data_IF_465240970044
#
_entry.id   IF_465240970044
#
_cell.length_a   1.000
_cell.length_b   1.000
_cell.length_c   1.000
_cell.angle_alpha   90.00
_cell.angle_beta   90.00
_cell.angle_gamma   90.00
#
_symmetry.space_group_name_H-M   'P 1'
#
loop_
_entity.id
_entity.type
_entity.pdbx_description
1 polymer ?
#
# COMPACT_ATOMS: atom_id res chain seq x y z
N UNK A 1 12.49 -4.60 -5.75
CA UNK A 1 11.65 -5.50 -5.44
C UNK A 1 10.51 -5.28 -6.46
N UNK A 2 9.81 -5.31 -7.67
CA UNK A 2 8.58 -4.69 -7.95
C UNK A 2 7.42 -5.30 -6.73
N UNK A 3 6.41 -3.65 -6.39
CA UNK A 3 5.70 -4.14 -5.56
C UNK A 3 4.41 -3.81 -6.68
N UNK A 4 3.25 -5.20 -6.91
CA UNK A 4 2.47 -4.70 -7.77
C UNK A 4 1.18 -4.13 -6.65
N UNK A 5 0.59 -3.15 -6.77
CA UNK A 5 -0.47 -2.56 -5.56
C UNK A 5 -1.76 -2.31 -6.35
N UNK A 6 -2.10 -2.96 -5.93
CA UNK A 6 -3.55 -3.25 -5.69
C UNK A 6 -4.55 -2.32 -5.28
N UNK A 7 -5.42 -1.32 -5.99
CA UNK A 7 -6.36 0.10 -5.71
C UNK A 7 -7.70 -0.68 -5.58
N UNK A 8 -7.77 -0.09 -4.43
CA UNK A 8 -9.49 -0.13 -3.33
C UNK A 8 -10.44 0.86 -3.49
N UNK A 9 -11.90 0.98 -4.22
CA UNK A 9 -12.22 1.82 -4.32
C UNK A 9 -13.30 2.00 -3.13
N UNK A 10 -13.99 3.73 -2.88
CA UNK A 10 -14.67 4.18 -1.80
C UNK A 10 -15.93 3.48 -1.90
N UNK A 11 -16.45 2.47 -0.87
CA UNK A 11 -17.33 1.97 -0.86
C UNK A 11 -18.29 2.81 1.14
N UNK A 12 -19.62 2.69 0.96
CA UNK A 12 -20.29 3.68 1.86
C UNK A 12 -19.36 2.48 3.26
N UNK A 13 -19.44 3.03 4.13
CA UNK A 13 -19.06 2.38 5.39
C UNK A 13 -19.95 1.42 5.91
N UNK A 14 -19.92 0.85 5.37
CA UNK A 14 -20.61 -0.69 6.11
C UNK A 14 -20.08 -1.56 5.18
N UNK A 15 -18.86 -2.58 5.30
CA UNK A 15 -18.09 -3.72 4.88
C UNK A 15 -17.70 -3.47 3.92
N UNK A 16 -16.54 -3.07 3.66
CA UNK A 16 -15.66 -2.45 2.64
C UNK A 16 -14.73 -3.99 2.76
N UNK A 17 -15.11 -4.95 1.98
CA UNK A 17 -14.40 -5.86 1.76
C UNK A 17 -12.75 -5.36 1.50
N UNK A 18 -12.27 -5.91 1.91
CA UNK A 18 -10.76 -5.93 1.38
C UNK A 18 -10.62 -7.06 0.29
N UNK A 19 -10.69 -6.41 -0.65
CA UNK A 19 -10.36 -7.11 -1.86
C UNK A 19 -9.35 -8.47 -1.93
N UNK A 20 -9.63 -9.44 -1.36
CA UNK A 20 -9.02 -10.43 -1.13
C UNK A 20 -8.43 -10.64 -2.68
N UNK A 21 -7.04 -10.82 -2.96
CA UNK A 21 -6.87 -11.52 -4.03
C UNK A 21 -7.56 -12.89 -3.99
N UNK A 22 -8.74 -13.03 -4.28
CA UNK A 22 -9.45 -13.94 -3.96
C UNK A 22 -8.27 -15.38 -4.62
N UNK A 23 -8.66 -16.28 -3.92
CA UNK A 23 -8.73 -17.58 -4.65
C UNK A 23 -8.96 -17.84 -6.25
N UNK A 24 -7.95 -17.50 -7.45
CA UNK A 24 -8.91 -17.90 -8.61
C UNK A 24 -9.21 -19.17 -8.38
N UNK A 25 -10.61 -19.70 -7.95
CA UNK A 25 -10.92 -20.68 -7.93
C UNK A 25 -11.14 -20.79 -9.34
N UNK A 26 -11.20 -21.87 -10.26
CA UNK A 26 -11.72 -22.11 -11.96
C UNK A 26 -13.23 -21.61 -11.42
N UNK A 27 -13.60 -20.43 -11.35
CA UNK A 27 -14.74 -19.63 -11.71
C UNK A 27 -14.90 -18.18 -12.32
N UNK A 28 -15.23 -18.50 -13.09
CA UNK A 28 -15.98 -16.59 -13.88
C UNK A 28 -15.43 -15.80 -12.51
N UNK A 29 -14.91 -14.80 -12.85
CA UNK A 29 -14.87 -13.72 -11.99
C UNK A 29 -15.60 -12.58 -12.26
N UNK A 30 -16.25 -12.62 -11.22
CA UNK A 30 -17.61 -11.91 -10.73
C UNK A 30 -17.30 -10.30 -10.71
N UNK A 31 -18.07 -10.02 -12.06
CA UNK A 31 -18.20 -8.55 -12.45
C UNK A 31 -17.37 -7.69 -12.81
N UNK A 32 -16.18 -7.96 -12.36
CA UNK A 32 -15.00 -6.98 -12.79
C UNK A 32 -14.84 -6.67 -14.61
N UNK A 33 -15.02 -5.13 -14.47
CA UNK A 33 -15.50 -5.14 -16.48
C UNK A 33 -14.17 -5.33 -16.75
N UNK A 34 -12.74 -5.46 -16.18
CA UNK A 34 -11.74 -4.77 -16.41
C UNK A 34 -10.55 -5.09 -15.03
N UNK A 35 -9.59 -5.01 -16.11
CA UNK A 35 -8.15 -5.06 -14.86
C UNK A 35 -7.28 -3.42 -15.96
N UNK A 36 -6.87 -2.61 -14.99
CA UNK A 36 -6.13 -1.63 -15.16
C UNK A 36 -4.73 -2.16 -15.03
N UNK A 37 -4.15 -1.96 -16.25
CA UNK A 37 -2.54 -2.07 -15.80
C UNK A 37 -1.85 -1.02 -16.25
N UNK A 38 -0.91 -0.48 -15.76
CA UNK A 38 0.15 0.76 -15.38
C UNK A 38 1.33 -0.22 -15.55
N UNK A 39 2.24 -0.19 -16.57
CA UNK A 39 3.95 -1.08 -16.96
C UNK A 39 4.12 -0.07 -16.26
N UNK A 40 4.48 0.96 -15.85
CA UNK A 40 5.14 2.00 -15.06
C UNK A 40 6.82 2.55 -15.99
N UNK A 41 7.50 3.27 -15.31
CA UNK A 41 8.82 3.19 -15.27
C UNK A 41 9.80 2.41 -15.37
N UNK A 42 11.32 2.57 -16.05
CA UNK A 42 12.61 1.72 -15.87
C UNK A 42 12.22 -0.18 -16.37
N UNK A 43 12.42 -0.75 -15.28
CA UNK A 43 12.15 -2.26 -15.86
C UNK A 43 10.58 -2.26 -15.84
N UNK A 44 9.59 -1.51 -15.08
CA UNK A 44 7.98 -2.08 -15.46
C UNK A 44 7.65 -2.36 -16.56
N UNK A 45 7.71 -1.92 -18.10
CA UNK A 45 7.39 -2.91 -18.82
C UNK A 45 7.30 -3.84 -19.01
N UNK A 46 8.27 -4.33 -18.55
CA UNK A 46 9.15 -6.11 -18.83
C UNK A 46 8.38 -6.91 -17.66
N UNK A 47 8.63 -6.69 -16.52
CA UNK A 47 8.02 -7.21 -15.49
C UNK A 47 6.74 -7.26 -15.64
N UNK A 48 5.74 -6.13 -15.89
CA UNK A 48 4.69 -5.92 -15.82
C UNK A 48 3.97 -7.22 -17.30
N UNK A 49 4.69 -7.25 -18.31
CA UNK A 49 4.65 -8.27 -19.07
C UNK A 49 4.76 -9.36 -19.09
N UNK A 50 5.58 -10.11 -17.96
CA UNK A 50 5.85 -11.13 -17.58
C UNK A 50 4.63 -11.88 -16.63
N UNK A 51 4.21 -10.89 -15.63
CA UNK A 51 3.43 -10.88 -14.88
C UNK A 51 1.88 -11.26 -15.21
N UNK A 52 1.52 -10.33 -16.53
CA UNK A 52 0.52 -10.87 -17.36
C UNK A 52 0.60 -12.64 -17.64
N UNK A 53 1.96 -12.42 -18.60
CA UNK A 53 2.23 -13.84 -18.91
C UNK A 53 1.64 -15.17 -17.78
N UNK A 54 2.40 -14.59 -16.51
CA UNK A 54 2.08 -16.10 -15.02
C UNK A 54 0.64 -16.10 -15.26
N UNK A 55 -0.24 -14.75 -15.28
CA UNK A 55 -2.01 -14.96 -14.57
C UNK A 55 -2.48 -15.97 -15.88
N UNK A 56 -2.40 -15.39 -16.96
CA UNK A 56 -2.42 -15.83 -18.06
C UNK A 56 -2.49 -17.43 -18.49
N UNK A 57 -0.88 -17.84 -17.87
CA UNK A 57 -0.65 -19.34 -17.99
C UNK A 57 -1.11 -20.08 -16.38
N UNK A 58 -1.71 -19.12 -15.58
CA UNK A 58 -2.45 -19.77 -14.32
C UNK A 58 -3.73 -20.11 -14.92
N UNK A 59 -4.38 -19.68 -15.40
CA UNK A 59 -5.65 -19.84 -15.61
C UNK A 59 -6.53 -18.42 -15.62
N UNK A 60 -5.60 -17.03 -15.42
CA UNK A 60 -6.82 -16.17 -15.22
C UNK A 60 -7.34 -15.61 -16.84
N UNK A 61 -8.45 -15.57 -16.75
CA UNK A 61 -8.91 -14.58 -17.86
C UNK A 61 -9.37 -12.88 -17.60
N UNK A 62 -7.97 -12.36 -17.87
CA UNK A 62 -8.52 -10.69 -17.80
C UNK A 62 -8.58 -9.88 -18.58
N UNK A 63 -9.42 -9.05 -18.96
CA UNK A 63 -9.57 -8.13 -19.82
C UNK A 63 -8.61 -6.95 -20.02
N UNK A 64 -7.49 -6.80 -20.07
CA UNK A 64 -6.22 -5.83 -19.87
C UNK A 64 -6.71 -4.59 -20.40
N UNK A 65 -6.81 -3.41 -19.52
CA UNK A 65 -6.80 -1.99 -20.62
C UNK A 65 -5.38 -1.00 -19.80
N UNK A 66 -4.46 -1.16 -21.00
CA UNK A 66 -3.50 -0.45 -20.73
C UNK A 66 -3.80 1.30 -20.33
N UNK A 67 -3.20 1.85 -19.36
CA UNK A 67 -3.08 3.29 -18.88
C UNK A 67 -1.63 3.77 -18.74
N UNK A 68 -1.43 5.14 -18.97
CA UNK A 68 -0.06 5.94 -18.99
C UNK A 68 -0.25 6.52 -17.38
N UNK A 69 1.51 5.81 -16.62
CA UNK A 69 1.87 6.54 -15.26
C UNK A 69 3.34 7.05 -15.41
N UNK A 70 3.93 8.25 -14.74
CA UNK A 70 5.63 8.17 -14.08
C UNK A 70 5.76 9.07 -15.36
N UNK A 71 7.32 9.05 -15.58
CA UNK A 71 7.76 9.25 -16.69
C UNK A 71 7.68 8.91 -18.30
N UNK A 72 6.79 7.85 -18.01
CA UNK A 72 6.44 7.48 -19.18
C UNK A 72 5.10 8.73 -19.75
N UNK A 73 4.59 8.60 -19.03
CA UNK A 73 3.10 9.44 -19.42
C UNK A 73 3.44 11.14 -19.33
N UNK A 74 4.44 11.63 -18.76
CA UNK A 74 5.13 12.64 -18.71
C UNK A 74 5.41 13.03 -19.82
N UNK A 75 6.22 12.31 -20.44
CA UNK A 75 7.43 12.40 -21.88
C UNK A 75 6.02 12.27 -23.11
N UNK A 76 4.94 11.38 -22.77
CA UNK A 76 4.14 11.21 -24.00
C UNK A 76 3.38 12.40 -24.30
N UNK A 77 2.51 12.51 -23.09
CA UNK A 77 0.91 13.17 -23.04
C UNK A 77 1.38 14.68 -22.29
N UNK A 78 2.67 15.42 -21.63
CA UNK A 78 3.05 16.33 -20.54
C UNK A 78 2.38 16.33 -18.93
N UNK A 79 2.02 14.72 -18.85
CA UNK A 79 1.23 14.86 -17.53
C UNK A 79 1.62 13.05 -16.84
N UNK A 80 2.10 13.29 -15.30
CA UNK A 80 2.87 12.51 -15.29
C UNK A 80 1.70 11.18 -14.35
N UNK A 81 -0.05 11.83 -14.64
CA UNK A 81 -0.88 11.42 -13.63
C UNK A 81 -2.09 11.40 -15.05
N UNK A 82 -2.18 10.47 -15.41
CA UNK A 82 -3.35 11.75 -16.94
C UNK A 82 -4.62 11.16 -16.22
N UNK A 83 -6.22 12.37 -16.69
CA UNK A 83 -7.22 11.76 -16.09
C UNK A 83 -7.62 10.29 -16.24
N UNK A 84 -7.18 10.19 -17.79
CA UNK A 84 -7.49 8.88 -18.67
C UNK A 84 -7.07 7.51 -17.63
N UNK A 85 -5.82 7.57 -16.52
CA UNK A 85 -5.55 6.74 -15.82
C UNK A 85 -6.64 6.87 -15.22
N UNK A 86 -6.83 7.91 -14.27
CA UNK A 86 -8.04 7.71 -12.76
C UNK A 86 -9.30 7.12 -13.65
N UNK A 87 -9.34 7.70 -14.83
CA UNK A 87 -10.89 7.04 -14.87
C UNK A 87 -10.93 5.53 -15.16
N UNK A 88 -9.66 5.09 -15.85
CA UNK A 88 -9.85 3.49 -16.04
C UNK A 88 -9.90 2.80 -14.96
N UNK A 89 -8.90 3.24 -13.52
CA UNK A 89 -8.60 2.55 -12.23
C UNK A 89 -9.80 3.21 -11.43
N UNK A 90 -10.73 3.88 -11.86
CA UNK A 90 -12.01 4.09 -11.37
C UNK A 90 -13.14 3.62 -11.97
N UNK A 91 -12.82 2.80 -12.77
CA UNK A 91 -13.83 2.16 -13.97
C UNK A 91 -13.94 0.46 -13.13
N UNK A 92 -12.13 0.53 -13.51
CA UNK A 92 -12.16 -0.94 -13.24
C UNK A 92 -12.15 -1.39 -11.89
N UNK A 93 -11.91 -0.41 -11.11
CA UNK A 93 -11.90 -0.96 -9.27
C UNK A 93 -10.48 -1.44 -8.70
N UNK A 94 -9.90 -1.94 -9.64
CA UNK A 94 -8.50 -2.72 -9.58
C UNK A 94 -7.71 -2.31 -10.37
N UNK A 95 -6.19 -2.32 -10.27
CA UNK A 95 -5.15 -1.80 -10.94
C UNK A 95 -3.99 -2.49 -10.89
N UNK A 96 -3.31 -3.37 -11.76
CA UNK A 96 -1.72 -3.93 -11.55
C UNK A 96 -0.82 -2.58 -12.24
N UNK A 97 0.26 -2.24 -11.10
CA UNK A 97 1.07 -1.20 -11.02
C UNK A 97 2.09 -1.98 -11.29
N UNK A 98 3.08 -1.39 -12.21
CA UNK A 98 4.69 -1.46 -12.33
C UNK A 98 5.33 -0.62 -11.20
N UNK A 99 6.85 -0.23 -11.32
CA UNK A 99 7.23 0.74 -10.81
C UNK A 99 7.16 2.07 -11.49
N UNK A 100 7.12 3.35 -10.72
CA UNK A 100 6.77 4.67 -11.18
C UNK A 100 8.02 5.51 -10.21
N UNK A 101 8.65 5.66 -11.22
CA UNK A 101 10.23 6.74 -10.86
C UNK A 101 9.55 7.91 -10.53
N UNK A 102 10.08 8.58 -9.75
CA UNK A 102 9.70 10.11 -8.85
C UNK A 102 10.89 10.88 -8.66
N UNK A 103 11.03 11.82 -9.41
CA UNK A 103 12.40 12.89 -9.28
C UNK A 103 13.23 13.67 -8.37
N UNK A 104 14.12 13.55 -8.41
CA UNK A 104 14.81 13.69 -6.95
C UNK A 104 14.82 15.14 -6.80
N UNK A 105 14.31 16.57 -6.14
CA UNK A 105 14.48 17.67 -5.55
C UNK A 105 13.81 18.41 -6.73
N UNK A 106 13.90 18.49 -8.35
CA UNK A 106 13.19 19.21 -9.04
C UNK A 106 12.13 18.31 -10.01
N UNK A 107 10.79 18.76 -10.47
CA UNK A 107 10.38 18.05 -10.95
C UNK A 107 8.82 17.30 -10.30
N UNK A 108 7.86 16.67 -11.20
CA UNK A 108 6.18 16.55 -10.15
C UNK A 108 6.23 15.62 -9.01
N UNK A 109 5.63 15.80 -7.90
CA UNK A 109 5.37 15.24 -7.32
C UNK A 109 5.41 13.63 -7.29
N UNK A 110 5.64 12.68 -6.10
CA UNK A 110 5.36 11.08 -6.28
C UNK A 110 4.37 11.16 -6.97
N UNK A 111 3.83 9.61 -8.03
CA UNK A 111 2.58 9.70 -8.82
C UNK A 111 1.87 8.13 -7.73
N UNK A 112 3.01 7.44 -7.20
CA UNK A 112 2.93 6.61 -6.28
C UNK A 112 1.58 6.88 -5.06
N UNK A 113 2.27 8.47 -4.91
CA UNK A 113 1.38 9.14 -3.42
C UNK A 113 0.18 9.88 -3.99
N UNK A 114 0.95 10.19 -5.16
CA UNK A 114 -0.65 10.84 -5.64
C UNK A 114 -1.81 9.96 -5.93
N UNK A 115 -1.34 8.61 -6.18
CA UNK A 115 -2.53 7.26 -6.55
C UNK A 115 -3.13 6.64 -5.53
N UNK A 116 -2.14 7.08 -4.55
CA UNK A 116 -2.73 6.61 -2.58
C UNK A 116 -3.69 7.49 -2.03
N UNK A 117 -3.29 8.54 -2.25
CA UNK A 117 -4.45 9.63 -2.42
C UNK A 117 -5.80 10.15 -2.93
N UNK A 118 -5.79 9.82 -3.92
CA UNK A 118 -6.72 9.62 -4.99
C UNK A 118 -7.66 8.70 -4.77
N UNK A 119 -7.21 7.47 -4.13
CA UNK A 119 -8.11 6.14 -4.11
C UNK A 119 -8.28 5.84 -2.76
N UNK A 120 -7.18 6.59 -2.07
CA UNK A 120 -7.73 6.52 -0.33
C UNK A 120 -7.11 5.21 -0.14
N UNK A 121 -5.97 4.73 -0.51
CA UNK A 121 -5.71 3.43 -0.41
C UNK A 121 -4.51 3.63 0.96
N UNK A 122 -5.22 3.57 2.09
CA UNK A 122 -4.82 3.86 3.38
C UNK A 122 -3.91 2.53 3.84
N UNK A 123 -4.35 1.45 3.51
CA UNK A 123 -4.05 0.57 4.12
C UNK A 123 -2.74 -0.55 2.71
N UNK A 124 -1.28 -0.44 2.96
CA UNK A 124 -0.56 -1.44 2.03
C UNK A 124 -0.08 -2.88 2.52
N UNK A 125 -0.44 -3.35 2.52
CA UNK A 125 -0.41 -5.42 2.90
C UNK A 125 0.94 -5.58 2.18
N UNK A 126 1.65 -5.88 2.84
CA UNK A 126 3.09 -6.81 2.43
C UNK A 126 3.24 -8.24 3.20
N UNK A 127 3.08 -9.16 2.50
CA UNK A 127 3.07 -10.63 3.22
C UNK A 127 4.55 -11.24 2.77
N UNK A 128 5.54 -11.84 3.69
CA UNK A 128 6.83 -11.87 3.36
C UNK A 128 6.73 -13.62 3.83
N UNK A 129 7.21 -14.18 2.93
CA UNK A 129 7.17 -15.64 2.95
C UNK A 129 8.27 -16.62 2.41
N UNK A 130 8.66 -17.16 3.06
CA UNK A 130 10.12 -17.89 2.58
C UNK A 130 9.42 -18.99 1.59
N UNK A 131 9.98 -19.00 -0.09
CA UNK A 131 9.79 -19.86 -0.86
C UNK A 131 10.70 -20.97 -1.00
N UNK A 132 9.76 -22.11 -0.86
CA UNK A 132 10.74 -23.65 -0.97
C UNK A 132 11.46 -23.27 -2.50
N UNK A 133 12.76 -24.01 -1.76
CA UNK A 133 14.11 -24.07 -2.88
C UNK A 133 14.58 -22.83 -3.27
N UNK A 134 14.29 -21.72 -3.08
CA UNK A 134 14.78 -20.60 -3.14
C UNK A 134 15.66 -20.29 -1.82
N UNK A 135 17.10 -20.45 -1.90
CA UNK A 135 17.70 -19.69 -0.96
C UNK A 135 17.94 -18.56 -0.82
N UNK A 136 17.38 -18.69 1.12
CA UNK A 136 17.66 -17.12 1.65
C UNK A 136 18.25 -17.21 3.27
N UNK A 137 18.57 -16.34 4.00
CA UNK A 137 19.41 -16.67 5.21
C UNK A 137 18.50 -16.92 6.37
N UNK A 138 16.94 -16.95 6.28
CA UNK A 138 16.11 -17.46 7.35
C UNK A 138 15.07 -18.16 6.88
N UNK A 139 14.66 -19.14 7.43
CA UNK A 139 13.78 -20.35 6.77
C UNK A 139 12.33 -19.98 7.70
N UNK A 140 11.01 -20.64 7.24
CA UNK A 140 10.18 -20.36 7.86
C UNK A 140 9.37 -19.64 8.35
N UNK A 141 9.79 -18.06 7.28
CA UNK A 141 8.98 -16.74 7.47
C UNK A 141 7.67 -16.98 7.18
N UNK A 142 6.77 -16.25 8.00
CA UNK A 142 5.33 -15.75 7.15
C UNK A 142 5.18 -14.83 7.59
N UNK A 143 4.93 -13.81 7.51
CA UNK A 143 4.76 -12.41 8.18
C UNK A 143 3.73 -11.54 7.61
N UNK A 144 2.90 -10.99 7.99
CA UNK A 144 2.27 -9.77 7.01
C UNK A 144 3.06 -8.51 7.81
N UNK A 145 2.90 -7.46 6.44
CA UNK A 145 3.29 -5.85 7.37
C UNK A 145 2.02 -5.20 6.74
N UNK A 146 1.25 -4.54 7.25
CA UNK A 146 0.10 -3.76 7.37
C UNK A 146 0.63 -2.46 7.64
N UNK A 147 0.92 -1.57 6.04
CA UNK A 147 1.60 -0.38 6.34
C UNK A 147 0.55 0.86 6.26
N UNK A 148 -0.07 1.58 6.88
CA UNK A 148 -0.46 3.54 6.77
C UNK A 148 0.12 3.47 5.44
N UNK A 149 -0.41 4.46 4.61
CA UNK A 149 -0.07 4.95 3.58
C UNK A 149 -0.20 6.26 3.15
N UNK A 150 -1.22 6.99 3.85
CA UNK A 150 -1.50 7.97 3.17
C UNK A 150 -1.41 9.46 4.61
N UNK A 151 -0.87 8.94 5.38
CA UNK A 151 -0.64 10.04 6.56
C UNK A 151 0.91 9.83 6.81
N UNK A 152 1.22 10.73 7.81
CA UNK A 152 2.38 10.63 8.32
C UNK A 152 3.26 11.82 7.38
N UNK A 153 4.29 11.69 7.22
CA UNK A 153 5.15 12.28 6.27
C UNK A 153 4.70 12.54 4.97
N UNK A 154 3.65 11.72 4.55
CA UNK A 154 3.01 11.08 3.01
C UNK A 154 1.62 12.69 3.67
N UNK A 155 1.46 13.22 4.25
CA UNK A 155 0.30 14.19 3.96
C UNK A 155 1.06 15.49 3.17
N UNK A 156 2.76 15.32 3.07
CA UNK A 156 3.21 16.27 2.05
C UNK A 156 3.35 18.21 2.92
N UNK A 157 3.16 17.85 3.84
CA UNK A 157 3.32 19.35 4.81
C UNK A 157 4.78 19.66 5.18
N UNK A 158 5.56 20.31 4.33
CA UNK A 158 6.52 20.36 4.52
C UNK A 158 6.49 22.13 4.22
N UNK A 159 7.97 22.71 4.41
CA UNK A 159 7.93 24.24 3.89
C UNK A 159 9.57 24.88 4.56
N UNK A 160 10.14 25.73 3.65
CA UNK A 160 11.80 26.08 4.57
C UNK A 160 10.98 27.52 5.65
N UNK A 161 11.78 27.06 6.67
CA UNK A 161 11.66 27.99 7.83
C UNK A 161 11.98 29.29 7.71
N UNK A 162 12.96 29.87 6.55
CA UNK A 162 13.45 31.14 6.46
C UNK A 162 13.63 31.63 4.97
N UNK A 163 13.62 32.73 4.85
CA UNK A 163 13.32 32.70 2.99
C UNK A 163 14.80 32.63 2.45
N UNK A 164 15.93 32.48 2.83
CA UNK A 164 17.21 32.07 2.38
C UNK A 164 17.00 30.64 2.45
N UNK A 165 16.12 29.76 2.86
CA UNK A 165 16.33 28.57 2.58
C UNK A 165 17.63 27.46 3.51
N UNK A 166 17.63 27.99 4.03
CA UNK A 166 18.60 27.32 4.95
C UNK A 166 18.54 26.37 6.48
N UNK A 167 16.87 26.36 6.83
CA UNK A 167 16.38 25.45 7.55
C UNK A 167 14.92 24.87 6.46
N UNK A 168 15.21 23.98 6.96
CA UNK A 168 13.43 23.29 6.38
C UNK A 168 12.51 22.26 7.49
N UNK A 169 11.06 22.38 7.80
CA UNK A 169 10.92 21.49 8.35
C UNK A 169 9.95 20.48 7.72
N UNK A 170 9.68 19.14 8.13
CA UNK A 170 8.81 18.51 7.51
C UNK A 170 7.36 18.08 8.09
N UNK A 171 6.45 17.94 8.73
CA UNK A 171 5.36 17.83 10.00
C UNK A 171 4.90 16.57 9.43
N UNK A 172 5.28 15.51 10.10
CA UNK A 172 4.53 14.25 10.53
C UNK A 172 3.03 14.15 10.70
N UNK A 173 2.19 14.10 10.57
CA UNK A 173 0.26 13.97 10.56
C UNK A 173 -0.10 12.69 10.95
N UNK A 174 -0.53 12.06 12.38
CA UNK A 174 -0.85 11.17 12.74
C UNK A 174 -2.40 11.31 13.36
N UNK A 175 -3.62 11.05 12.72
CA UNK A 175 -5.20 11.25 13.09
C UNK A 175 -5.43 9.84 13.43
N UNK A 176 -6.30 10.15 14.97
CA UNK A 176 -7.21 8.63 15.37
C UNK A 176 -7.72 8.20 14.27
N UNK A 177 -8.38 9.09 13.27
CA UNK A 177 -9.00 8.66 12.41
C UNK A 177 -8.00 7.03 10.88
N UNK A 178 -7.13 8.12 10.61
CA UNK A 178 -6.00 6.69 10.29
C UNK A 178 -5.48 6.21 10.99
N UNK A 179 -5.60 6.18 12.14
CA UNK A 179 -4.59 5.16 12.96
C UNK A 179 -5.72 4.01 12.99
N UNK A 180 -7.10 4.39 13.41
CA UNK A 180 -8.15 3.27 13.80
C UNK A 180 -8.28 2.39 12.29
N UNK A 181 -8.56 2.82 11.73
CA UNK A 181 -9.19 2.03 9.94
C UNK A 181 -7.97 1.20 10.01
N UNK A 182 -6.49 1.73 10.03
CA UNK A 182 -5.44 1.05 9.69
C UNK A 182 -5.37 0.07 10.56
N UNK A 183 -5.36 0.07 11.82
CA UNK A 183 -5.81 -0.77 12.68
C UNK A 183 -6.51 -1.82 13.05
N UNK A 184 -7.63 -1.77 12.87
CA UNK A 184 -9.02 -2.39 12.24
C UNK A 184 -9.20 -2.66 11.41
N UNK A 185 -7.78 -2.48 10.18
CA UNK A 185 -8.08 -3.62 9.37
C UNK A 185 -6.88 -5.15 9.39
N UNK A 186 -5.53 -4.24 10.16
CA UNK A 186 -4.43 -5.15 10.43
C UNK A 186 -5.43 -6.69 11.38
N UNK A 187 -6.14 -6.14 12.64
CA UNK A 187 -6.88 -6.99 13.13
C UNK A 187 -8.20 -8.12 12.10
N UNK A 188 -8.65 -7.50 11.44
CA UNK A 188 -9.57 -8.15 10.33
C UNK A 188 -8.69 -9.26 9.22
N UNK A 189 -7.92 -8.25 9.26
CA UNK A 189 -6.75 -9.52 8.17
C UNK A 189 -6.32 -10.48 8.87
N UNK A 190 -6.03 -10.48 10.55
CA UNK A 190 -5.62 -11.46 11.09
C UNK A 190 -6.95 -12.42 11.54
N UNK A 191 -7.33 -11.79 11.57
CA UNK A 191 -8.81 -12.60 12.16
C UNK A 191 -9.13 -13.62 10.79
N UNK A 192 -9.31 -13.07 9.43
CA UNK A 192 -9.93 -13.98 8.58
C UNK A 192 -8.45 -14.77 7.99
N UNK A 193 -7.74 -14.58 8.03
CA UNK A 193 -6.22 -15.25 7.73
C UNK A 193 -5.65 -16.22 9.35
N UNK A 194 -6.38 -16.18 9.95
CA UNK A 194 -6.29 -17.06 11.02
C UNK A 194 -4.69 -16.94 11.81
N UNK A 195 -4.41 -15.62 11.55
CA UNK A 195 -3.12 -15.23 12.22
C UNK A 195 -3.57 -14.86 13.81
N UNK A 196 -2.48 -15.29 14.75
CA UNK A 196 -2.65 -15.21 16.36
C UNK A 196 -1.95 -13.91 16.64
N UNK A 197 -1.32 -13.56 16.15
CA UNK A 197 -1.00 -12.16 16.85
C UNK A 197 -0.91 -10.78 15.65
N UNK A 198 -0.89 -9.47 16.19
CA UNK A 198 -0.81 -8.13 15.66
C UNK A 198 0.04 -7.55 16.81
N UNK A 199 1.64 -7.36 16.41
CA UNK A 199 2.47 -6.15 16.52
C UNK A 199 2.39 -5.01 16.42
N UNK A 200 2.00 -3.84 16.94
CA UNK A 200 1.96 -2.47 16.47
C UNK A 200 3.56 -1.70 16.52
N UNK A 201 3.55 -1.53 15.21
CA UNK A 201 5.03 -0.62 15.45
C UNK A 201 4.95 0.95 15.87
N UNK A 202 5.60 1.38 16.10
CA UNK A 202 5.85 2.74 16.57
C UNK A 202 7.31 3.53 17.19
N UNK A 203 7.30 4.79 17.26
CA UNK A 203 7.91 5.45 17.99
C UNK A 203 7.60 6.25 18.70
N UNK A 204 7.15 5.57 19.96
CA UNK A 204 6.03 6.67 20.73
C UNK A 204 7.16 7.09 21.95
N UNK A 205 8.24 6.69 22.09
CA UNK A 205 9.52 6.87 23.28
C UNK A 205 10.36 8.11 23.22
N UNK A 206 9.85 8.64 21.49
CA UNK A 206 10.43 10.07 21.10
C UNK A 206 8.93 10.53 21.23
N UNK A 207 8.45 10.40 19.87
CA UNK A 207 7.04 10.95 19.36
C UNK A 207 6.12 10.36 20.19
N UNK A 208 6.22 11.34 21.24
CA UNK A 208 5.12 10.79 22.19
C UNK A 208 3.67 11.08 21.72
N UNK A 209 3.44 12.02 21.60
CA UNK A 209 1.96 12.38 20.73
C UNK A 209 1.69 12.04 19.37
N UNK A 210 2.21 12.10 18.78
CA UNK A 210 1.54 11.66 17.11
C UNK A 210 1.78 9.75 17.34
N UNK A 211 2.74 9.55 17.93
CA UNK A 211 3.45 7.72 17.73
C UNK A 211 2.34 7.60 19.07
N UNK A 212 2.46 8.34 19.62
CA UNK A 212 1.26 7.92 21.12
C UNK A 212 0.05 7.40 20.80
N UNK A 213 -0.64 8.50 20.26
CA UNK A 213 -1.74 8.70 19.74
C UNK A 213 -2.06 7.02 18.73
N UNK A 214 -1.55 6.76 18.02
CA UNK A 214 -1.12 5.72 17.56
C UNK A 214 -1.53 4.41 18.33
N UNK A 215 -0.23 4.83 19.07
CA UNK A 215 -0.41 3.78 20.27
C UNK A 215 -1.58 3.09 20.83
N UNK A 216 -2.07 4.50 21.88
CA UNK A 216 -3.46 4.37 21.85
C UNK A 216 -4.49 3.86 21.57
N UNK A 217 -4.76 4.51 19.76
CA UNK A 217 -5.79 3.48 19.42
C UNK A 217 -4.98 2.03 18.94
N UNK A 218 -4.41 1.47 19.22
CA UNK A 218 -4.34 0.13 18.92
C UNK A 218 -4.26 -0.95 20.23
N UNK A 219 -4.29 0.04 21.54
CA UNK A 219 -4.65 -0.18 22.72
C UNK A 219 -6.09 -0.45 22.99
N UNK A 220 -6.73 0.82 22.49
CA UNK A 220 -8.16 0.17 22.61
C UNK A 220 -8.65 -0.74 21.66
N UNK A 221 -8.49 -0.33 20.49
CA UNK A 221 -8.40 -1.26 19.66
C UNK A 221 -8.81 -2.88 19.97
N UNK A 222 -7.32 -3.16 20.27
CA UNK A 222 -7.41 -4.52 20.88
C UNK A 222 -8.13 -5.43 21.64
N UNK A 223 -8.85 -4.31 22.71
CA UNK A 223 -9.35 -4.96 23.64
C UNK A 223 -11.41 -5.27 22.58
N UNK A 224 -11.18 -5.53 21.15
CA UNK A 224 -12.47 -5.93 20.48
C UNK A 224 -12.08 -7.08 20.07
N UNK A 225 -10.54 -7.39 19.94
CA UNK A 225 -10.08 -8.81 19.45
C UNK A 225 -9.68 -9.69 19.98
N UNK A 226 -10.16 -10.31 21.44
CA UNK A 226 -9.64 -10.96 22.42
C UNK A 226 -9.14 -11.99 21.94
N UNK A 227 -9.01 -13.04 20.98
CA UNK A 227 -8.92 -13.75 20.34
C UNK A 227 -7.36 -13.88 19.93
N UNK A 228 -6.83 -12.70 19.35
CA UNK A 228 -5.74 -12.46 19.08
C UNK A 228 -4.72 -11.98 19.86
N UNK A 229 -3.39 -12.32 19.95
CA UNK A 229 -2.40 -11.63 20.82
C UNK A 229 -2.43 -10.00 20.13
N UNK A 230 -2.08 -9.48 21.33
CA UNK A 230 -1.32 -7.75 20.88
C UNK A 230 -0.86 -7.21 21.69
N UNK A 231 0.57 -7.11 20.81
CA UNK A 231 1.85 -6.48 21.43
C UNK A 231 2.20 -5.21 20.74
N UNK A 232 2.90 -4.46 21.23
CA UNK A 232 3.81 -3.07 20.69
C UNK A 232 5.30 -3.18 20.49
N UNK A 233 6.05 -2.64 19.70
CA UNK A 233 7.34 -2.65 19.59
C UNK A 233 7.89 -1.30 18.86
N UNK A 234 8.89 -0.60 18.85
CA UNK A 234 9.70 0.22 18.94
C UNK A 234 10.33 -0.23 17.77
N UNK A 235 10.03 1.01 16.87
CA UNK A 235 10.14 0.21 15.10
C UNK A 235 11.79 0.10 15.17
N UNK A 236 13.08 0.73 15.99
CA UNK A 236 13.93 0.28 15.84
C UNK A 236 14.39 -1.28 16.14
N UNK A 237 14.12 -1.52 17.19
CA UNK A 237 14.26 -2.84 17.76
C UNK A 237 13.19 -3.86 16.94
N UNK A 238 11.94 -3.53 16.45
CA UNK A 238 11.69 -4.32 15.40
C UNK A 238 12.30 -4.52 14.02
N UNK A 239 13.35 -3.61 13.51
CA UNK A 239 14.04 -3.97 12.31
C UNK A 239 14.87 -4.53 12.76
N UNK A 240 15.56 -4.63 13.94
CA UNK A 240 17.10 -5.56 14.39
C UNK A 240 16.33 -7.06 14.35
N UNK A 241 14.92 -7.25 15.07
CA UNK A 241 14.50 -8.46 15.20
C UNK A 241 13.73 -9.31 13.89
N UNK A 242 13.45 -8.72 12.85
CA UNK A 242 13.00 -8.93 11.62
C UNK A 242 14.09 -9.93 10.85
#
# INVERSE_FOLDING_TARGET
MAAAGIAQQRGNFGDAAVGDVGEIQGGKARGYGGLGILPGDGIGPEIAAATVKVIEAAGGTVAWERALAGMAAAEQVGDPLPPATIDSITRNQLALKGPLGTPIGKGFRSVNVALRQQFDLYANVRPARTIPGVPCRFTGVDLVMVRENTEDLYAGVEHYVDPRRTAAESIAIITRYGSERVITYAFEYARKHGRKRVTLVHKANILKLSNGLFLDCGRELAKKYPEIEFDDMIVDATAMKM
#
